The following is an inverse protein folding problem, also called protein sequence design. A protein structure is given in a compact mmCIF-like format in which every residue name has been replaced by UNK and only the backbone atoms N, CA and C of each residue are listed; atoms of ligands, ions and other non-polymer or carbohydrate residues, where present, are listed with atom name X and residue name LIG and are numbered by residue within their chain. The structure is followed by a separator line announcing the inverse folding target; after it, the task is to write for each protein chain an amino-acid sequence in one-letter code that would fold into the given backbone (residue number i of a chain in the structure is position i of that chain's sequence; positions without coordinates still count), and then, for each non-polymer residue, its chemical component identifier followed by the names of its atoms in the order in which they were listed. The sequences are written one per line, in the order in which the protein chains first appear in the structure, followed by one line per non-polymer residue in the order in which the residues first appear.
data_IF_567094000903
#
_entry.id   IF_567094000903
#
_cell.length_a   1.000
_cell.length_b   1.000
_cell.length_c   1.000
_cell.angle_alpha   90.00
_cell.angle_beta   90.00
_cell.angle_gamma   90.00
#
_symmetry.space_group_name_H-M   'P 1'
#
loop_
_entity.id
_entity.type
_entity.pdbx_description
1 polymer ?
#
# COMPACT_ATOMS: atom_id res chain seq x y z
N UNK A 1 14.87 -1.25 -3.23
CA UNK A 1 15.51 -1.80 -4.39
C UNK A 1 16.82 -1.93 -4.12
N UNK A 2 17.70 -3.02 -4.61
CA UNK A 2 18.99 -3.05 -4.88
C UNK A 2 19.36 -1.64 -6.42
N UNK A 3 20.52 -0.60 -5.88
CA UNK A 3 20.53 -0.10 -7.16
C UNK A 3 21.45 -0.84 -7.90
N UNK A 4 21.19 -1.26 -10.04
CA UNK A 4 21.73 -2.09 -10.70
C UNK A 4 21.83 -0.90 -11.34
N UNK A 5 23.43 -1.29 -12.04
CA UNK A 5 23.84 -0.79 -13.20
C UNK A 5 22.99 -0.95 -14.60
N UNK A 6 22.60 -0.56 -15.78
CA UNK A 6 21.66 -0.83 -16.68
C UNK A 6 22.72 -1.61 -17.45
N UNK A 7 23.78 -1.29 -17.73
CA UNK A 7 25.07 -1.27 -18.51
C UNK A 7 25.50 -2.97 -18.16
N UNK A 8 24.85 -3.04 -16.85
CA UNK A 8 25.52 -4.99 -16.42
C UNK A 8 24.52 -5.56 -16.87
N UNK A 9 23.85 -5.62 -17.45
CA UNK A 9 22.23 -6.41 -17.65
C UNK A 9 21.10 -6.31 -18.60
N UNK A 10 21.48 -5.08 -19.44
CA UNK A 10 20.86 -4.76 -20.62
C UNK A 10 21.50 -5.03 -21.81
N UNK A 11 20.92 -5.85 -22.95
CA UNK A 11 21.89 -6.48 -24.05
C UNK A 11 22.13 -4.55 -24.64
N UNK A 12 23.20 -4.52 -25.42
CA UNK A 12 23.95 -3.22 -26.14
C UNK A 12 22.81 -2.27 -26.77
N UNK A 13 21.82 -3.10 -27.52
CA UNK A 13 20.90 -2.21 -28.35
C UNK A 13 19.41 -1.89 -27.54
N UNK A 14 19.26 -2.20 -26.71
CA UNK A 14 18.32 -1.47 -25.27
C UNK A 14 18.88 -0.47 -24.99
N UNK A 15 20.41 -0.86 -24.23
CA UNK A 15 20.95 0.55 -23.98
C UNK A 15 20.75 1.48 -24.40
N UNK A 16 21.24 1.52 -26.02
CA UNK A 16 21.33 2.92 -26.68
C UNK A 16 19.97 3.50 -27.09
N UNK A 17 19.20 2.38 -26.84
CA UNK A 17 17.70 3.08 -27.62
C UNK A 17 17.25 4.13 -25.88
N UNK A 18 17.47 3.38 -25.02
CA UNK A 18 17.30 3.77 -23.74
C UNK A 18 17.97 5.21 -23.23
N UNK A 19 18.90 4.94 -24.06
CA UNK A 19 19.64 6.55 -23.83
C UNK A 19 19.34 7.78 -24.74
N UNK A 20 18.59 7.47 -25.87
CA UNK A 20 17.87 8.13 -26.25
C UNK A 20 16.83 9.50 -25.72
N UNK A 21 16.37 8.68 -24.93
CA UNK A 21 15.33 9.02 -24.04
C UNK A 21 15.30 9.58 -22.63
N UNK A 22 16.53 8.93 -21.96
CA UNK A 22 17.01 9.12 -20.53
C UNK A 22 18.34 8.85 -20.73
N UNK A 23 18.92 9.70 -21.41
CA UNK A 23 20.58 9.87 -20.92
C UNK A 23 21.40 10.00 -19.90
N UNK A 24 21.95 9.68 -18.71
CA UNK A 24 22.03 10.02 -17.74
C UNK A 24 21.40 10.29 -16.38
N UNK A 25 20.52 9.80 -16.74
CA UNK A 25 18.93 10.02 -15.89
C UNK A 25 18.97 8.82 -14.84
N UNK A 26 18.13 8.69 -13.85
CA UNK A 26 17.59 7.36 -13.34
C UNK A 26 16.45 7.19 -13.49
N UNK A 27 16.08 5.97 -14.46
CA UNK A 27 14.68 5.33 -15.08
C UNK A 27 14.50 4.03 -13.84
N UNK A 28 13.21 4.51 -13.11
CA UNK A 28 12.19 3.21 -12.52
C UNK A 28 11.70 2.47 -13.68
N UNK A 29 11.97 1.79 -13.44
CA UNK A 29 11.20 0.50 -14.51
C UNK A 29 10.07 -0.32 -13.43
N UNK A 30 8.49 -0.14 -13.53
CA UNK A 30 7.72 -0.59 -12.92
C UNK A 30 7.75 -1.92 -12.39
N UNK A 31 7.06 -2.48 -11.97
CA UNK A 31 7.06 -3.96 -11.76
C UNK A 31 6.06 -4.55 -13.02
N UNK A 32 6.29 -5.52 -13.88
CA UNK A 32 5.06 -6.07 -14.79
C UNK A 32 4.08 -6.78 -14.08
N UNK A 33 4.22 -7.54 -13.07
CA UNK A 33 3.31 -7.81 -12.37
C UNK A 33 2.64 -7.14 -11.94
N UNK A 34 1.48 -7.32 -11.88
CA UNK A 34 0.64 -6.59 -11.00
C UNK A 34 0.69 -6.41 -9.65
N UNK A 35 0.60 -4.69 -9.29
CA UNK A 35 0.78 -4.81 -7.73
C UNK A 35 -0.05 -5.63 -6.79
N UNK A 36 0.51 -6.76 -5.70
CA UNK A 36 0.09 -7.45 -5.10
C UNK A 36 -0.56 -6.34 -4.19
N UNK A 37 -1.78 -6.07 -4.27
CA UNK A 37 -2.99 -5.29 -3.53
C UNK A 37 -2.43 -5.60 -2.10
N UNK A 38 -2.15 -4.45 -1.64
CA UNK A 38 -1.58 -4.11 -0.45
C UNK A 38 -1.83 -4.95 0.83
N UNK A 39 -1.12 -5.78 1.64
CA UNK A 39 -1.51 -6.80 2.49
C UNK A 39 -1.94 -7.68 1.89
N UNK A 40 -2.05 -8.49 0.60
CA UNK A 40 -2.50 -9.73 -0.04
C UNK A 40 -0.89 -10.71 0.20
N UNK A 41 0.25 -10.53 0.83
CA UNK A 41 1.23 -11.39 0.80
C UNK A 41 1.37 -11.27 2.46
N UNK A 42 0.97 -10.64 3.09
CA UNK A 42 1.77 -10.19 4.83
C UNK A 42 0.15 -10.74 5.55
N UNK A 43 -0.94 -10.87 5.39
CA UNK A 43 -2.31 -11.36 5.66
C UNK A 43 -2.77 -10.40 6.35
N UNK A 44 -2.12 -8.87 6.34
CA UNK A 44 -2.64 -7.91 7.17
C UNK A 44 -3.94 -7.14 6.55
N UNK A 45 -4.35 -7.81 5.33
CA UNK A 45 -5.54 -6.61 4.65
C UNK A 45 -6.87 -7.71 5.39
N UNK A 46 -6.68 -8.73 5.63
CA UNK A 46 -7.77 -9.73 6.10
C UNK A 46 -7.93 -8.85 7.95
N UNK A 47 -7.03 -9.14 8.49
CA UNK A 47 -6.88 -8.94 9.87
C UNK A 47 -7.43 -7.25 10.11
N UNK A 48 -6.70 -5.80 8.93
CA UNK A 48 -7.50 -4.97 9.06
C UNK A 48 -9.21 -4.80 8.50
N UNK A 49 -9.62 -5.87 7.57
CA UNK A 49 -10.77 -5.77 7.32
C UNK A 49 -11.15 -6.42 8.20
N UNK A 50 -11.24 -7.34 8.87
CA UNK A 50 -11.87 -8.26 10.22
C UNK A 50 -12.07 -7.07 11.46
N UNK A 51 -11.00 -6.61 11.54
CA UNK A 51 -10.71 -5.84 12.83
C UNK A 51 -11.83 -4.17 12.10
N UNK A 52 -11.99 -3.88 11.11
CA UNK A 52 -12.69 -2.67 10.62
C UNK A 52 -14.40 -3.05 10.57
N UNK A 53 -14.52 -4.26 10.39
CA UNK A 53 -15.73 -5.23 10.40
C UNK A 53 -16.39 -4.65 11.84
N UNK A 54 -15.57 -5.93 13.02
CA UNK A 54 -15.86 -5.35 14.21
C UNK A 54 -16.50 -3.66 14.59
N UNK A 55 -15.34 -2.65 14.49
CA UNK A 55 -15.60 -1.32 14.50
C UNK A 55 -17.22 -0.96 14.53
N UNK A 56 -17.20 -1.51 12.84
CA UNK A 56 -18.61 -0.82 12.43
C UNK A 56 -19.65 -1.59 13.10
N UNK A 57 -19.62 -3.22 13.63
CA UNK A 57 -20.95 -3.50 14.21
C UNK A 57 -20.45 -2.73 15.88
N UNK A 58 -19.71 -3.13 16.70
CA UNK A 58 -19.83 -2.37 17.81
C UNK A 58 -20.22 -0.70 18.11
N UNK A 59 -19.99 -0.20 16.30
CA UNK A 59 -20.47 1.41 16.49
C UNK A 59 -22.21 1.39 16.47
N UNK A 60 -22.67 0.42 15.32
CA UNK A 60 -23.84 -0.19 14.95
C UNK A 60 -24.97 -0.57 16.96
N UNK A 61 -23.82 -1.27 17.79
CA UNK A 61 -24.85 -1.91 19.04
C UNK A 61 -24.67 -0.58 19.94
N UNK A 62 -24.16 0.61 19.53
CA UNK A 62 -23.87 1.69 20.34
C UNK A 62 -22.87 2.65 20.68
N UNK A 63 -21.65 1.75 20.97
CA UNK A 63 -20.45 2.64 20.95
C UNK A 63 -20.19 4.07 20.85
N UNK A 64 -19.35 4.32 21.32
CA UNK A 64 -19.24 5.83 21.06
C UNK A 64 -17.69 5.53 19.84
N UNK A 65 -17.76 6.71 19.48
CA UNK A 65 -16.46 6.98 18.70
C UNK A 65 -14.74 6.60 19.47
N UNK A 66 -15.04 7.49 20.31
CA UNK A 66 -14.28 7.78 21.30
C UNK A 66 -13.76 6.36 22.35
N UNK A 67 -14.65 5.65 22.86
CA UNK A 67 -14.78 4.22 23.57
C UNK A 67 -13.63 3.39 22.11
N UNK A 68 -14.52 3.35 20.90
CA UNK A 68 -13.61 2.08 20.02
C UNK A 68 -12.54 2.82 19.93
N UNK A 69 -12.15 4.22 19.47
CA UNK A 69 -10.84 4.90 19.74
C UNK A 69 -9.58 4.81 20.96
N UNK A 70 -10.00 4.58 21.97
CA UNK A 70 -9.39 4.12 23.17
C UNK A 70 -8.85 2.41 23.13
N UNK A 71 -10.10 1.84 22.96
CA UNK A 71 -10.29 0.18 23.06
C UNK A 71 -9.15 -0.36 22.02
N UNK A 72 -9.22 0.22 20.87
CA UNK A 72 -8.50 -0.18 19.21
C UNK A 72 -7.08 0.54 19.40
N UNK A 73 -6.79 1.63 20.18
CA UNK A 73 -5.58 2.28 19.96
C UNK A 73 -5.23 3.14 18.89
N UNK A 74 -6.42 3.63 18.50
CA UNK A 74 -6.45 4.53 17.12
C UNK A 74 -6.74 6.03 17.61
N UNK A 75 -6.54 6.51 16.18
CA UNK A 75 -6.51 7.63 16.07
C UNK A 75 -8.47 8.04 15.98
N UNK A 76 -9.00 9.12 16.78
CA UNK A 76 -10.46 9.31 16.64
C UNK A 76 -11.18 9.32 14.77
N UNK A 77 -9.58 9.91 14.50
CA UNK A 77 -9.79 10.54 12.39
C UNK A 77 -9.93 9.31 11.97
N UNK A 78 -9.25 7.95 12.38
CA UNK A 78 -8.97 6.58 11.75
C UNK A 78 -10.57 5.81 11.88
N UNK A 79 -10.70 5.98 13.34
CA UNK A 79 -12.59 5.71 13.89
C UNK A 79 -13.59 5.95 12.84
N UNK A 80 -13.21 6.94 13.27
CA UNK A 80 -14.17 7.82 12.22
C UNK A 80 -14.48 7.63 10.64
N UNK A 81 -12.99 7.46 9.97
CA UNK A 81 -13.09 7.06 8.55
C UNK A 81 -13.03 5.71 8.73
N UNK A 82 -13.31 4.97 9.19
CA UNK A 82 -13.32 3.31 9.01
C UNK A 82 -15.08 2.94 9.29
N UNK A 83 -15.54 3.92 10.37
CA UNK A 83 -17.51 3.62 10.52
C UNK A 83 -17.90 4.62 8.77
N UNK A 84 -17.54 5.60 8.51
CA UNK A 84 -18.20 6.58 7.62
C UNK A 84 -17.49 6.20 6.54
N UNK A 85 -16.60 5.93 5.63
CA UNK A 85 -16.05 5.64 4.59
C UNK A 85 -15.91 4.44 4.38
N UNK A 86 -16.53 4.04 3.20
CA UNK A 86 -16.24 2.60 2.22
C UNK A 86 -15.05 2.80 1.10
#
# INVERSE_FOLDING_TARGET
MKYINAAEILPEKLLRELQTYADGELLYIPKASAKKEWGASSGSKLFYQERNETLRKLFQEGCSVDMLAKQYGLAYSTVKNIIYQQ
#
